data_IF_672983366401
#
_entry.id   IF_672983366401
#
_cell.length_a   1.000
_cell.length_b   1.000
_cell.length_c   1.000
_cell.angle_alpha   90.00
_cell.angle_beta   90.00
_cell.angle_gamma   90.00
#
_symmetry.space_group_name_H-M   'P 1'
#
loop_
_entity.id
_entity.type
_entity.pdbx_description
1 polymer ?
#
# COMPACT_ATOMS: atom_id res chain seq x y z
N UNK A 1 0.64 2.17 4.43
CA UNK A 1 0.93 2.29 5.71
C UNK A 1 -0.52 3.47 6.18
N UNK A 2 -0.81 4.27 5.41
CA UNK A 2 -1.96 5.29 5.70
C UNK A 2 -3.32 4.54 5.49
N UNK A 3 -3.61 3.57 5.30
CA UNK A 3 -4.94 2.87 5.14
C UNK A 3 -5.67 2.42 7.28
N UNK A 4 -6.64 3.60 7.14
CA UNK A 4 -6.85 3.75 8.40
C UNK A 4 -5.72 4.45 9.42
N UNK A 5 -4.85 5.06 9.37
CA UNK A 5 -4.28 5.64 9.88
C UNK A 5 -3.56 7.11 9.29
N UNK A 6 -3.95 7.79 10.43
CA UNK A 6 -3.59 9.23 9.81
C UNK A 6 -1.84 9.68 9.83
N UNK A 7 -1.65 10.82 8.55
CA UNK A 7 -0.73 11.04 7.59
C UNK A 7 0.72 11.24 8.95
N UNK A 8 0.55 11.94 9.76
CA UNK A 8 1.54 12.73 10.98
C UNK A 8 1.95 10.85 11.89
N UNK A 9 1.66 9.85 11.77
CA UNK A 9 1.49 8.88 12.55
C UNK A 9 2.50 8.23 11.58
N UNK A 10 2.03 7.99 9.93
CA UNK A 10 2.84 7.31 9.45
C UNK A 10 4.06 7.73 8.49
N UNK A 11 4.75 9.31 8.81
CA UNK A 11 5.59 9.67 8.36
C UNK A 11 6.96 8.76 8.70
N UNK A 12 6.94 8.87 9.97
CA UNK A 12 7.93 8.78 10.35
C UNK A 12 8.33 7.37 10.55
N UNK A 13 7.27 6.16 10.52
CA UNK A 13 7.52 4.65 10.04
C UNK A 13 7.56 4.12 8.58
N UNK A 14 6.86 5.53 7.60
CA UNK A 14 7.24 5.21 6.45
C UNK A 14 9.08 5.32 5.95
N UNK A 15 9.37 6.21 6.60
CA UNK A 15 10.79 6.74 6.07
C UNK A 15 11.94 5.70 6.61
N UNK A 16 11.21 5.32 8.08
CA UNK A 16 12.73 4.34 8.60
C UNK A 16 12.17 3.13 7.52
N UNK A 17 10.80 2.64 7.26
CA UNK A 17 10.65 1.15 6.57
C UNK A 17 11.32 1.59 5.18
N UNK A 18 11.40 2.35 4.14
CA UNK A 18 11.54 2.55 3.19
C UNK A 18 13.11 2.44 3.20
N UNK A 19 13.70 2.84 4.42
CA UNK A 19 15.54 3.13 4.70
C UNK A 19 15.98 1.92 4.96
N UNK A 20 15.39 0.77 5.54
CA UNK A 20 15.42 -0.63 5.95
C UNK A 20 15.34 -1.30 4.47
N UNK A 21 14.14 -1.25 4.02
CA UNK A 21 13.74 -2.67 3.17
C UNK A 21 13.41 -1.70 2.20
N UNK A 22 14.27 -1.20 1.26
CA UNK A 22 14.42 -0.21 -0.09
C UNK A 22 13.32 -0.85 -1.23
N UNK A 23 14.02 -2.00 -1.74
CA UNK A 23 13.01 -2.73 -2.88
C UNK A 23 12.13 -3.36 -2.25
N UNK A 24 10.94 -3.81 -3.05
CA UNK A 24 10.68 -5.29 -2.67
C UNK A 24 11.14 -7.26 -2.35
N UNK A 25 12.01 -7.49 -3.07
CA UNK A 25 13.40 -8.51 -2.34
C UNK A 25 14.04 -7.84 -0.86
N UNK A 26 14.18 -6.77 -0.39
CA UNK A 26 14.69 -6.37 0.51
C UNK A 26 13.36 -6.76 1.58
N UNK A 27 12.60 -6.53 1.22
CA UNK A 27 10.91 -6.44 2.25
C UNK A 27 10.55 -8.26 2.78
N UNK A 28 10.74 -8.83 1.23
CA UNK A 28 10.31 -9.94 0.92
C UNK A 28 11.58 -10.89 2.02
N UNK A 29 12.65 -11.15 1.74
CA UNK A 29 14.01 -11.63 2.08
C UNK A 29 13.70 -11.44 3.93
N UNK A 30 13.27 -10.38 3.93
CA UNK A 30 13.32 -9.38 5.88
C UNK A 30 12.47 -10.71 6.69
N UNK A 31 13.02 -10.93 8.11
CA UNK A 31 12.34 -11.57 8.99
C UNK A 31 11.13 -10.75 9.19
N UNK A 32 9.76 -11.24 9.01
CA UNK A 32 8.44 -11.17 9.25
C UNK A 32 8.31 -10.42 10.36
N UNK A 33 9.46 -10.70 11.86
CA UNK A 33 9.14 -10.67 13.23
C UNK A 33 9.86 -8.80 13.45
N UNK A 34 10.83 -8.91 12.08
CA UNK A 34 11.72 -7.43 12.18
C UNK A 34 10.77 -6.25 11.40
N UNK A 35 10.15 -6.72 10.53
CA UNK A 35 8.89 -6.18 10.09
C UNK A 35 8.05 -5.34 10.35
N UNK A 36 7.60 -6.39 11.85
CA UNK A 36 6.22 -6.35 12.69
C UNK A 36 6.67 -5.18 13.90
N UNK A 37 8.08 -5.28 14.12
CA UNK A 37 8.52 -4.32 15.19
C UNK A 37 8.60 -2.86 14.59
N UNK A 38 9.07 -2.51 13.48
CA UNK A 38 9.26 -1.62 12.57
C UNK A 38 7.68 -1.44 12.50
N UNK A 39 6.85 -2.25 12.04
CA UNK A 39 5.12 -1.28 11.70
C UNK A 39 4.80 -1.32 13.37
N UNK A 40 5.10 -1.34 14.48
CA UNK A 40 4.37 -1.48 15.20
C UNK A 40 3.88 0.22 15.89
N UNK A 41 2.86 0.16 16.60
CA UNK A 41 2.01 1.27 16.12
C UNK A 41 1.31 2.03 15.27
N UNK A 42 1.58 1.69 14.25
CA UNK A 42 0.33 1.77 13.03
C UNK A 42 -0.79 1.41 12.80
N UNK A 43 -0.90 0.45 13.99
CA UNK A 43 -1.71 -0.81 14.12
C UNK A 43 -2.09 -1.43 13.06
N UNK A 44 -3.25 -2.76 12.91
CA UNK A 44 -3.34 -3.80 12.38
C UNK A 44 -2.29 -4.47 11.92
N UNK A 45 -1.83 -5.50 11.88
CA UNK A 45 -0.12 -5.95 12.15
C UNK A 45 -0.88 -7.15 10.80
N UNK A 46 -2.21 -7.10 10.19
CA UNK A 46 -2.42 -7.54 9.00
C UNK A 46 -1.85 -6.70 7.60
N UNK A 47 -1.68 -5.61 7.91
CA UNK A 47 -1.30 -4.95 6.76
C UNK A 47 0.12 -5.14 6.45
N UNK A 48 1.26 -5.29 7.64
CA UNK A 48 2.71 -5.49 7.20
C UNK A 48 2.71 -7.18 6.74
N UNK A 49 1.93 -7.94 7.52
CA UNK A 49 2.05 -9.53 6.81
C UNK A 49 1.53 -9.70 5.33
N UNK A 50 0.64 -9.23 4.94
CA UNK A 50 0.06 -8.61 3.37
C UNK A 50 0.95 -8.15 2.67
N UNK A 51 1.96 -6.89 2.94
CA UNK A 51 2.85 -6.39 2.59
C UNK A 51 4.25 -7.13 1.93
N UNK A 52 4.19 -8.08 3.31
CA UNK A 52 5.39 -9.00 3.69
C UNK A 52 4.88 -10.03 2.06
N UNK A 53 4.24 -10.63 2.20
CA UNK A 53 3.23 -11.83 0.94
C UNK A 53 3.15 -10.94 0.00
N UNK A 54 2.97 -9.94 -0.13
CA UNK A 54 2.97 -9.46 -1.48
C UNK A 54 4.72 -8.99 -2.18
N UNK A 55 5.18 -8.85 -1.45
CA UNK A 55 6.52 -8.56 -2.04
C UNK A 55 7.32 -9.69 -1.97
N UNK A 56 7.01 -10.98 -1.54
CA UNK A 56 7.24 -12.37 -2.31
C UNK A 56 7.17 -12.83 -3.47
N UNK A 57 5.84 -12.52 -3.47
CA UNK A 57 4.32 -12.50 -4.61
C UNK A 57 5.56 -11.88 -5.94
N UNK A 58 5.88 -10.11 -5.93
CA UNK A 58 6.74 -9.42 -6.60
C UNK A 58 7.76 -10.03 -7.06
N UNK A 59 8.71 -10.61 -6.00
CA UNK A 59 9.66 -11.18 -6.22
C UNK A 59 9.56 -12.38 -6.94
N UNK A 60 8.93 -13.24 -7.14
CA UNK A 60 8.43 -15.07 -7.52
C UNK A 60 8.16 -14.82 -9.04
N UNK A 61 7.47 -14.01 -9.14
CA UNK A 61 6.12 -13.55 -10.26
C UNK A 61 7.01 -12.95 -11.38
N UNK A 62 7.18 -11.32 -10.54
CA UNK A 62 7.42 -10.32 -11.66
C UNK A 62 9.26 -10.07 -11.58
N UNK A 63 9.53 -10.87 -10.49
CA UNK A 63 11.36 -10.61 -11.03
C UNK A 63 11.49 -9.43 -10.18
N UNK A 64 10.96 -8.87 -8.80
CA UNK A 64 10.98 -7.95 -8.10
C UNK A 64 10.65 -6.95 -8.55
N UNK A 65 10.33 -6.68 -9.61
CA UNK A 65 9.17 -5.13 -10.16
C UNK A 65 8.00 -5.18 -9.97
N UNK A 66 7.16 -4.56 -8.96
CA UNK A 66 6.37 -4.13 -9.13
C UNK A 66 5.23 -4.17 -10.63
N UNK A 67 4.14 -4.67 -10.61
CA UNK A 67 3.13 -4.66 -11.99
C UNK A 67 2.85 -3.43 -11.98
N UNK A 68 2.42 -3.23 -13.16
CA UNK A 68 1.81 -2.31 -13.68
C UNK A 68 0.23 -1.75 -14.44
N UNK A 69 -0.30 -3.43 -14.07
CA UNK A 69 -1.06 -3.37 -14.46
C UNK A 69 -2.59 -3.84 -13.09
N UNK A 70 -3.67 -3.33 -13.22
CA UNK A 70 -4.76 -2.86 -12.23
C UNK A 70 -5.20 -4.74 -11.80
N UNK A 71 -5.31 -5.67 -13.12
CA UNK A 71 -5.57 -7.25 -13.01
C UNK A 71 -4.43 -7.72 -11.83
N UNK A 72 -3.05 -7.77 -12.33
CA UNK A 72 -1.90 -8.27 -11.42
C UNK A 72 -1.71 -7.34 -9.83
N UNK A 73 -1.97 -5.72 -10.43
CA UNK A 73 -1.93 -5.45 -8.65
C UNK A 73 -3.11 -6.10 -8.01
N UNK A 74 -4.53 -6.48 -7.85
CA UNK A 74 -5.29 -6.83 -7.28
C UNK A 74 -5.24 -8.56 -7.31
N UNK A 75 -4.51 -8.91 -7.73
CA UNK A 75 -3.89 -10.09 -7.42
C UNK A 75 -2.77 -10.29 -6.15
N UNK A 76 -2.23 -8.95 -5.98
CA UNK A 76 -1.30 -9.56 -4.98
C UNK A 76 -2.25 -9.24 -3.43
N UNK A 77 -1.38 -9.84 -2.65
CA UNK A 77 -1.57 -10.11 -1.14
C UNK A 77 -2.31 -8.57 -0.41
N UNK A 78 -3.56 -8.66 -0.37
CA UNK A 78 -3.91 -7.38 0.13
C UNK A 78 -3.88 -5.99 -0.18
N UNK A 79 -3.72 -5.81 -1.54
CA UNK A 79 -3.81 -4.98 -2.17
C UNK A 79 -5.43 -4.86 -2.73
N UNK A 80 -6.29 -4.06 -2.23
CA UNK A 80 -7.16 -3.33 -2.62
C UNK A 80 -7.47 -2.93 -3.78
N UNK A 81 -8.96 -2.48 -4.53
CA UNK A 81 -8.94 -1.31 -5.77
C UNK A 81 -8.44 -0.28 -5.46
N UNK A 82 -9.05 0.31 -3.89
CA UNK A 82 -8.18 1.88 -4.26
C UNK A 82 -6.58 1.53 -3.90
N UNK A 83 -5.99 0.83 -3.04
CA UNK A 83 -4.66 0.53 -3.05
C UNK A 83 -3.85 0.08 -4.72
N UNK A 84 -4.49 -0.63 -5.15
CA UNK A 84 -4.25 -0.77 -6.61
C UNK A 84 -3.97 0.27 -7.82
N UNK A 85 -5.51 0.81 -7.90
CA UNK A 85 -5.69 1.87 -8.46
C UNK A 85 -4.45 2.98 -7.69
N UNK A 86 -3.94 3.50 -6.61
CA UNK A 86 -3.27 4.29 -5.98
C UNK A 86 -1.74 4.35 -6.36
N UNK A 87 -1.17 2.89 -6.64
CA UNK A 87 -0.01 2.89 -7.19
C UNK A 87 -0.36 3.11 -8.61
N UNK A 88 -0.90 2.60 -9.37
CA UNK A 88 -1.36 3.02 -11.03
C UNK A 88 -1.04 4.36 -11.08
N UNK A 89 -1.79 5.09 -10.07
CA UNK A 89 -1.97 6.99 -10.40
C UNK A 89 -0.45 7.48 -10.12
N UNK A 90 0.28 6.92 -8.94
CA UNK A 90 1.30 8.10 -8.25
C UNK A 90 2.47 7.57 -8.98
N UNK A 91 2.79 6.34 -9.09
CA UNK A 91 4.00 5.75 -9.30
C UNK A 91 4.15 5.50 -10.86
N UNK A 92 3.11 5.13 -11.65
CA UNK A 92 2.52 5.04 -13.14
C UNK A 92 2.39 6.10 -13.95
N UNK A 93 1.43 7.15 -13.22
CA UNK A 93 0.93 8.45 -13.83
C UNK A 93 0.16 8.12 -14.69
N UNK A 94 -0.74 6.89 -14.37
CA UNK A 94 -2.05 6.52 -15.11
C UNK A 94 -3.37 7.07 -14.70
N UNK A 95 -4.00 8.12 -15.66
CA UNK A 95 -5.24 8.98 -15.57
C UNK A 95 -6.38 7.77 -15.23
N UNK A 96 -6.28 7.41 -13.98
CA UNK A 96 -7.94 6.46 -13.48
C UNK A 96 -8.05 7.27 -12.17
N UNK A 97 -9.00 7.15 -11.48
CA UNK A 97 -9.97 7.25 -10.89
C UNK A 97 -9.92 6.57 -10.01
N UNK A 98 -9.20 7.41 -8.68
CA UNK A 98 -9.38 6.77 -7.52
C UNK A 98 -9.74 7.43 -6.09
N UNK A 99 -11.16 6.49 -5.15
CA UNK A 99 -11.76 6.86 -4.32
C UNK A 99 -11.55 6.68 -3.22
N UNK A 100 -10.90 6.82 -2.19
CA UNK A 100 -11.62 6.55 -0.69
C UNK A 100 -12.34 7.30 0.18
N UNK A 101 -12.43 7.05 1.03
CA UNK A 101 -13.74 7.84 1.92
C UNK A 101 -13.24 9.59 2.03
N UNK A 102 -12.57 9.79 2.28
CA UNK A 102 -11.96 11.35 1.64
C UNK A 102 -12.39 11.79 0.43
N UNK A 103 -11.83 11.43 -0.58
CA UNK A 103 -12.27 11.57 -2.19
C UNK A 103 -13.89 11.49 -2.02
N UNK A 104 -14.35 10.18 -1.68
CA UNK A 104 -16.08 10.26 -1.57
C UNK A 104 -16.54 11.71 -1.13
N UNK A 105 -16.41 11.82 0.25
CA UNK A 105 -16.62 12.97 1.42
C UNK A 105 -17.31 14.01 0.45
N UNK A 106 -15.66 14.63 -0.58
CA UNK A 106 -15.79 15.98 -1.45
C UNK A 106 -16.67 15.66 -2.40
N UNK A 107 -16.79 14.48 -3.37
CA UNK A 107 -17.79 14.14 -3.90
C UNK A 107 -19.07 14.12 -3.94
N UNK A 108 -19.61 13.64 -2.38
CA UNK A 108 -20.76 14.10 -2.11
C UNK A 108 -21.33 15.12 -1.64
N UNK A 109 -20.78 15.80 -0.77
CA UNK A 109 -20.87 17.28 -0.65
C UNK A 109 -20.44 18.44 -2.05
N UNK A 110 -20.38 18.16 -3.18
CA UNK A 110 -20.15 18.87 -4.29
C UNK A 110 -21.54 18.19 -5.39
N UNK A 111 -22.09 16.78 -4.91
CA UNK A 111 -23.09 16.73 -5.68
C UNK A 111 -24.40 16.85 -4.79
N UNK A 112 -24.04 17.72 -3.33
CA UNK A 112 -25.66 17.53 -2.49
C UNK A 112 -25.81 16.54 -2.29
N UNK A 113 -25.17 15.48 -1.95
CA UNK A 113 -25.65 13.97 -1.62
C UNK A 113 -25.27 13.82 -0.27
N UNK A 114 -25.44 12.69 0.31
CA UNK A 114 -25.00 12.09 1.94
C UNK A 114 -24.49 10.76 1.40
N UNK A 115 -23.19 10.89 2.55
CA UNK A 115 -22.36 9.73 2.13
C UNK A 115 -22.79 8.29 2.46
#
# INVERSE_FOLDING_TARGET
MSQQTQVDRVVSKFLAFVEAYPTPRDCADAPLGELLTLWSGLGYPRRCRNLHEASKVIVAQHGGVVPASLEELLALPGVGDYTARAVLVFADHREIGIVDTNVARVIARIENRVL
#
